data_IF_047759836570
#
_entry.id   IF_047759836570
#
_cell.length_a   1.000
_cell.length_b   1.000
_cell.length_c   1.000
_cell.angle_alpha   90.00
_cell.angle_beta   90.00
_cell.angle_gamma   90.00
#
_symmetry.space_group_name_H-M   'P 1'
#
loop_
_entity.id
_entity.type
_entity.pdbx_description
1 polymer ?
#
# COMPACT_ATOMS: atom_id res chain seq x y z
N UNK A 1 -35.14 -20.49 24.64
CA UNK A 1 -34.80 -19.28 23.92
C UNK A 1 -33.94 -19.23 22.32
N UNK A 2 -34.51 -19.01 21.66
CA UNK A 2 -34.10 -18.57 19.87
C UNK A 2 -33.44 -17.66 19.71
N UNK A 3 -32.51 -17.65 19.71
CA UNK A 3 -31.29 -16.36 19.28
C UNK A 3 -31.63 -16.25 17.75
N UNK A 4 -32.57 -14.52 17.73
CA UNK A 4 -32.81 -14.31 16.21
C UNK A 4 -31.59 -14.38 15.29
N UNK A 5 -31.74 -14.86 14.27
CA UNK A 5 -31.19 -14.69 12.98
C UNK A 5 -31.16 -13.25 12.65
N UNK A 6 -30.17 -12.64 12.89
CA UNK A 6 -30.03 -11.17 11.57
C UNK A 6 -30.34 -11.68 10.47
N UNK A 7 -31.43 -11.41 10.34
CA UNK A 7 -32.02 -11.55 8.82
C UNK A 7 -31.23 -10.43 8.01
N UNK A 8 -30.18 -10.17 7.01
CA UNK A 8 -30.14 -8.79 6.08
C UNK A 8 -30.53 -9.73 4.74
N UNK A 9 -31.34 -9.35 4.12
CA UNK A 9 -32.07 -9.83 2.78
C UNK A 9 -30.24 -9.30 1.61
N UNK A 10 -30.12 -10.18 0.61
CA UNK A 10 -28.53 -10.18 0.05
C UNK A 10 -27.40 -10.45 0.76
N UNK A 11 -27.62 -12.03 1.01
CA UNK A 11 -25.90 -12.61 1.37
C UNK A 11 -25.59 -12.97 -0.28
N UNK A 12 -24.81 -11.79 -0.83
CA UNK A 12 -23.48 -12.00 -1.65
C UNK A 12 -22.62 -12.52 -0.98
N UNK A 13 -21.91 -13.90 -0.86
CA UNK A 13 -20.73 -14.14 -0.30
C UNK A 13 -19.57 -13.01 -0.21
N UNK A 14 -19.27 -12.56 0.66
CA UNK A 14 -18.32 -11.70 1.38
C UNK A 14 -17.43 -11.55 0.46
N UNK A 15 -16.54 -10.58 -0.38
CA UNK A 15 -15.20 -10.95 -0.95
C UNK A 15 -14.23 -11.61 0.00
N UNK A 16 -13.17 -11.98 -0.48
CA UNK A 16 -11.86 -12.48 1.09
C UNK A 16 -11.78 -11.24 1.25
N UNK A 17 -11.60 -10.09 0.14
CA UNK A 17 -11.11 -9.01 0.69
C UNK A 17 -12.63 -8.45 2.06
N UNK A 18 -13.47 -8.71 1.58
CA UNK A 18 -14.31 -8.16 2.82
C UNK A 18 -14.66 -8.69 3.26
N UNK A 19 -14.17 -10.37 3.85
CA UNK A 19 -13.58 -10.61 5.25
C UNK A 19 -12.71 -10.84 5.28
N UNK A 20 -11.62 -10.14 5.06
CA UNK A 20 -10.19 -9.91 5.95
C UNK A 20 -10.93 -8.11 6.49
N UNK A 21 -11.40 -7.62 5.78
CA UNK A 21 -11.82 -6.53 6.60
C UNK A 21 -12.65 -6.44 7.76
N UNK A 22 -13.21 -7.44 7.42
CA UNK A 22 -14.42 -7.41 8.55
C UNK A 22 -14.23 -8.05 9.50
N UNK A 23 -13.17 -9.58 9.35
CA UNK A 23 -12.09 -9.75 10.61
C UNK A 23 -10.88 -9.23 11.15
N UNK A 24 -11.04 -7.96 10.44
CA UNK A 24 -9.94 -7.03 11.17
C UNK A 24 -10.72 -5.76 11.59
N UNK A 25 -12.27 -5.33 10.63
CA UNK A 25 -13.30 -4.80 11.70
C UNK A 25 -13.82 -5.23 12.77
N UNK A 26 -13.88 -6.00 13.18
CA UNK A 26 -14.30 -6.85 14.34
C UNK A 26 -13.48 -6.70 15.68
N UNK A 27 -12.94 -5.93 16.20
CA UNK A 27 -12.52 -5.88 17.72
C UNK A 27 -12.82 -7.23 18.24
N UNK A 28 -11.98 -8.42 18.08
CA UNK A 28 -11.90 -9.59 19.02
C UNK A 28 -10.36 -9.57 19.72
N UNK A 29 -10.74 -9.49 21.02
CA UNK A 29 -9.45 -9.12 21.90
C UNK A 29 -8.09 -10.39 21.63
N UNK A 30 -7.32 -9.65 21.24
CA UNK A 30 -5.48 -10.49 20.62
C UNK A 30 -5.81 -11.13 20.21
N UNK A 31 -5.52 -10.80 18.46
CA UNK A 31 -5.57 -11.81 17.05
C UNK A 31 -4.91 -13.16 17.77
N UNK A 32 -4.55 -13.00 18.36
CA UNK A 32 -2.88 -14.27 18.20
C UNK A 32 -4.30 -15.36 19.19
N UNK A 33 -4.95 -15.00 20.02
CA UNK A 33 -5.94 -16.09 20.43
C UNK A 33 -6.89 -16.19 20.53
N UNK A 34 -7.76 -15.80 19.86
CA UNK A 34 -9.02 -16.39 19.25
C UNK A 34 -8.75 -16.81 17.80
N UNK A 35 -7.54 -16.69 17.55
CA UNK A 35 -7.52 -17.20 15.91
C UNK A 35 -6.42 -18.09 15.50
N UNK A 36 -5.99 -18.53 16.54
CA UNK A 36 -5.34 -19.88 17.26
C UNK A 36 -6.31 -21.19 17.28
N UNK A 37 -7.72 -20.63 17.63
CA UNK A 37 -9.12 -21.39 17.32
C UNK A 37 -9.94 -21.72 16.15
N UNK A 38 -9.32 -20.71 15.24
CA UNK A 38 -10.03 -20.94 13.81
C UNK A 38 -8.88 -21.46 12.92
N UNK A 39 -7.22 -22.21 13.22
CA UNK A 39 -6.58 -23.29 12.87
C UNK A 39 -7.62 -24.25 13.14
N UNK A 40 -7.85 -24.81 14.52
CA UNK A 40 -8.13 -25.89 15.01
C UNK A 40 -9.54 -26.88 14.80
N UNK A 41 -10.47 -25.49 14.26
CA UNK A 41 -12.11 -26.43 14.07
C UNK A 41 -12.45 -26.14 12.51
N UNK A 42 -13.14 -26.81 12.64
CA UNK A 42 -13.74 -27.09 10.74
C UNK A 42 -14.12 -25.85 10.02
N UNK A 43 -13.34 -24.69 10.02
CA UNK A 43 -13.74 -23.72 9.38
C UNK A 43 -14.15 -23.63 7.97
N UNK A 44 -15.12 -22.83 7.32
CA UNK A 44 -14.49 -22.99 5.55
C UNK A 44 -13.90 -22.79 5.17
N UNK A 45 -12.91 -22.73 4.08
CA UNK A 45 -11.83 -22.17 3.11
C UNK A 45 -11.52 -20.88 3.17
N UNK A 46 -12.41 -20.28 2.77
CA UNK A 46 -12.67 -18.70 2.76
C UNK A 46 -11.91 -18.31 3.78
N UNK A 47 -12.42 -19.08 5.19
CA UNK A 47 -12.26 -18.23 6.40
C UNK A 47 -10.56 -18.45 6.85
N UNK A 48 -9.89 -19.74 6.10
CA UNK A 48 -8.74 -20.24 6.66
C UNK A 48 -8.05 -19.43 5.85
N UNK A 49 -8.09 -19.20 4.25
CA UNK A 49 -7.81 -18.28 3.68
C UNK A 49 -7.73 -16.60 4.10
N UNK A 50 -7.93 -16.39 4.72
CA UNK A 50 -8.45 -15.00 5.40
C UNK A 50 -7.56 -15.19 6.51
N UNK A 51 -7.58 -16.20 7.40
CA UNK A 51 -6.80 -16.10 8.84
C UNK A 51 -5.47 -16.08 8.75
N UNK A 52 -4.64 -16.83 6.99
CA UNK A 52 -3.66 -16.86 7.20
C UNK A 52 -2.74 -15.49 6.88
N UNK A 53 -3.77 -15.00 6.05
CA UNK A 53 -3.33 -13.62 5.78
C UNK A 53 -3.01 -12.66 6.41
N UNK A 54 -4.40 -12.12 7.73
CA UNK A 54 -4.46 -11.62 8.54
C UNK A 54 -3.22 -11.66 9.66
N UNK A 55 -2.61 -13.49 9.48
CA UNK A 55 -1.10 -14.06 10.51
C UNK A 55 0.21 -12.88 9.45
N UNK A 56 -0.11 -13.51 8.19
CA UNK A 56 0.88 -12.61 7.54
C UNK A 56 1.12 -11.40 7.27
N UNK A 57 0.04 -10.60 7.86
CA UNK A 57 0.38 -8.77 8.07
C UNK A 57 1.00 -8.99 9.21
N UNK A 58 1.13 -9.71 10.27
CA UNK A 58 1.09 -9.04 11.74
C UNK A 58 0.08 -8.51 12.51
N UNK A 59 -0.02 -8.72 14.08
CA UNK A 59 -1.02 -8.03 14.69
C UNK A 59 -0.90 -6.73 14.55
N UNK A 60 0.39 -6.26 14.90
CA UNK A 60 0.36 -4.94 14.94
C UNK A 60 0.02 -3.97 13.21
N UNK A 61 0.59 -4.55 12.51
CA UNK A 61 0.25 -4.02 11.16
C UNK A 61 -0.89 -3.83 10.46
N UNK A 62 -2.25 -4.83 11.15
CA UNK A 62 -3.45 -4.95 10.86
C UNK A 62 -4.51 -4.00 11.57
N UNK A 63 -3.71 -3.81 13.08
CA UNK A 63 -4.35 -3.38 14.01
C UNK A 63 -4.20 -1.64 13.87
N UNK A 64 -3.28 -1.19 12.79
CA UNK A 64 -2.59 0.01 12.57
C UNK A 64 -3.35 0.20 11.11
N UNK A 65 -3.66 -1.03 10.25
CA UNK A 65 -3.99 -0.30 8.99
C UNK A 65 -5.68 -0.50 9.15
N UNK A 66 -6.24 -1.36 9.99
CA UNK A 66 -8.18 -0.82 10.75
C UNK A 66 -7.76 0.11 11.02
N UNK A 67 -7.38 1.07 11.68
CA UNK A 67 -7.53 2.38 12.17
C UNK A 67 -7.15 3.65 11.38
N UNK A 68 -6.18 3.21 10.31
CA UNK A 68 -5.79 4.52 9.29
C UNK A 68 -6.73 4.13 8.00
N UNK A 69 -7.51 3.17 8.22
CA UNK A 69 -7.94 2.65 6.98
C UNK A 69 -8.79 3.82 5.93
N UNK A 70 -9.40 3.93 4.35
CA UNK A 70 -9.41 4.72 3.83
C UNK A 70 -10.22 4.27 2.82
N UNK A 71 -11.73 4.03 3.26
CA UNK A 71 -12.55 3.35 2.12
C UNK A 71 -13.16 3.75 0.73
N UNK A 72 -12.68 5.45 0.86
CA UNK A 72 -12.84 5.94 -0.71
C UNK A 72 -12.01 7.45 -0.31
N UNK A 73 -11.98 7.67 -1.81
CA UNK A 73 -11.72 9.37 -2.21
C UNK A 73 -11.69 9.77 -3.37
N UNK A 74 -12.91 10.57 -3.23
CA UNK A 74 -13.19 11.04 -4.56
C UNK A 74 -13.84 9.61 -5.46
N UNK A 75 -13.82 9.34 -6.55
CA UNK A 75 -13.74 8.52 -7.29
C UNK A 75 -13.17 7.29 -7.03
N UNK A 76 -12.15 7.12 -6.22
CA UNK A 76 -11.11 5.84 -5.84
C UNK A 76 -12.03 5.20 -4.56
N UNK A 77 -11.99 3.61 -4.65
CA UNK A 77 -12.47 2.75 -3.76
C UNK A 77 -11.08 2.25 -3.31
N UNK A 78 -11.04 2.56 -1.95
CA UNK A 78 -9.76 1.77 -1.44
C UNK A 78 -9.82 0.16 -1.31
N UNK A 79 -8.52 -0.34 -1.47
CA UNK A 79 -8.37 -1.70 -1.57
C UNK A 79 -7.28 -1.76 -0.40
N UNK A 80 -6.68 -3.37 -0.08
CA UNK A 80 -6.04 -3.87 0.34
C UNK A 80 -5.64 -5.54 -0.44
N UNK A 81 -3.99 -4.93 -0.63
CA UNK A 81 -3.39 -6.59 -1.39
C UNK A 81 -3.83 -7.55 -0.20
N UNK A 82 -3.72 -8.93 -1.16
CA UNK A 82 -4.41 -10.15 -0.29
C UNK A 82 -3.02 -11.67 -0.83
N UNK A 83 -1.64 -10.62 -1.20
CA UNK A 83 -0.58 -11.10 -0.93
C UNK A 83 -0.31 -10.93 0.13
N UNK A 84 0.99 -11.65 0.89
CA UNK A 84 2.23 -11.57 1.56
C UNK A 84 2.72 -9.85 1.35
N UNK A 85 2.85 -9.42 2.42
CA UNK A 85 3.62 -7.83 2.08
C UNK A 85 4.86 -8.74 2.90
N UNK A 86 6.31 -7.77 2.50
CA UNK A 86 6.98 -8.28 2.87
C UNK A 86 7.53 -7.33 4.31
N UNK A 87 8.60 -7.90 5.04
CA UNK A 87 8.58 -7.05 6.27
C UNK A 87 9.33 -5.81 6.26
N UNK A 88 9.87 -5.07 5.19
CA UNK A 88 10.43 -3.87 4.80
C UNK A 88 9.20 -3.10 4.67
N UNK A 89 8.61 -3.80 3.56
CA UNK A 89 7.55 -3.18 3.31
C UNK A 89 6.28 -2.92 4.32
N UNK A 90 6.21 -3.92 5.39
CA UNK A 90 5.40 -3.50 6.52
C UNK A 90 5.99 -2.50 7.62
N UNK A 91 7.18 -2.79 7.78
CA UNK A 91 7.86 -2.03 8.22
C UNK A 91 7.51 0.05 7.76
N UNK A 92 7.53 0.38 6.60
CA UNK A 92 7.22 1.32 5.91
C UNK A 92 5.84 1.66 6.18
N UNK A 93 4.76 0.91 5.80
CA UNK A 93 3.19 0.92 6.10
C UNK A 93 2.83 1.28 7.28
N UNK A 94 4.03 0.84 8.35
CA UNK A 94 3.91 1.15 10.22
C UNK A 94 3.83 2.76 10.21
N UNK A 95 5.38 3.02 9.57
CA UNK A 95 5.53 4.21 9.71
C UNK A 95 4.52 5.19 9.15
N UNK A 96 4.33 4.96 8.25
CA UNK A 96 3.38 5.92 7.34
C UNK A 96 1.73 6.05 8.13
N UNK A 97 1.13 4.80 8.65
CA UNK A 97 0.04 4.63 9.24
C UNK A 97 0.31 5.35 10.50
N UNK A 98 1.13 5.42 11.68
CA UNK A 98 1.38 5.49 12.88
C UNK A 98 2.43 6.72 13.34
N UNK A 99 3.79 6.99 12.08
CA UNK A 99 4.25 8.33 12.32
C UNK A 99 3.70 9.62 11.57
N UNK A 100 3.09 9.23 10.25
CA UNK A 100 2.87 10.26 9.44
C UNK A 100 1.27 10.18 9.60
N UNK A 101 0.76 9.78 10.22
CA UNK A 101 -0.50 9.28 10.62
C UNK A 101 -1.49 9.48 9.54
N UNK A 102 -1.09 8.64 8.23
CA UNK A 102 -1.62 8.83 6.99
C UNK A 102 -2.52 7.69 6.91
N UNK A 103 -3.67 8.05 6.12
CA UNK A 103 -4.99 7.22 5.91
C UNK A 103 -4.59 6.10 4.40
N UNK A 104 -4.88 4.91 4.91
CA UNK A 104 -4.17 4.00 3.73
C UNK A 104 -5.65 4.08 2.83
N UNK A 105 -4.94 4.21 1.41
CA UNK A 105 -6.18 3.97 0.38
C UNK A 105 -6.42 2.71 -0.42
N UNK A 106 -4.76 2.33 -0.65
CA UNK A 106 -4.23 1.30 -1.56
C UNK A 106 -3.29 0.75 -0.25
N UNK A 107 -2.93 -0.39 -0.48
CA UNK A 107 -1.78 -1.18 0.35
C UNK A 107 -1.35 -2.30 -0.13
N UNK A 108 0.03 -2.98 -0.39
CA UNK A 108 0.43 -3.67 -1.62
C UNK A 108 0.34 -3.25 -2.68
N UNK A 109 1.15 -3.24 -3.88
CA UNK A 109 1.18 -3.50 -5.31
C UNK A 109 -0.29 -3.87 -5.99
N UNK A 110 -1.10 -5.16 -5.45
CA UNK A 110 -2.51 -5.73 -6.07
C UNK A 110 -3.30 -4.51 -5.31
N UNK A 111 -3.61 -3.94 -4.37
CA UNK A 111 -4.03 -3.54 -3.69
C UNK A 111 -3.98 -1.99 -4.57
N UNK A 112 -3.33 -1.39 -4.75
CA UNK A 112 -2.80 0.05 -5.36
C UNK A 112 -3.21 -0.08 -7.02
N UNK A 113 -3.05 -1.50 -7.33
CA UNK A 113 -3.77 -1.78 -8.96
C UNK A 113 -4.99 -1.30 -8.79
N UNK A 114 -6.19 -1.99 -7.82
CA UNK A 114 -7.42 -2.45 -7.76
C UNK A 114 -7.73 -0.84 -7.51
N UNK A 115 -7.08 0.15 -6.37
CA UNK A 115 -7.63 1.17 -6.52
C UNK A 115 -7.93 1.84 -7.74
N UNK A 116 -6.09 2.03 -8.50
CA UNK A 116 -6.02 2.59 -9.38
C UNK A 116 -6.86 2.06 -11.22
N UNK A 117 -7.50 0.97 -11.05
CA UNK A 117 -7.85 0.37 -12.10
C UNK A 117 -6.55 -0.10 -13.02
N UNK A 118 -5.64 -0.33 -12.27
CA UNK A 118 -4.19 -1.44 -13.00
C UNK A 118 -4.59 -2.72 -13.54
N UNK A 119 -4.78 -3.11 -14.99
CA UNK A 119 -4.68 -4.11 -14.97
C UNK A 119 -3.50 -5.06 -14.74
N UNK A 120 -4.11 -6.75 -14.14
CA UNK A 120 -2.66 -7.35 -13.58
C UNK A 120 -2.63 -7.63 -14.87
N UNK A 121 -2.65 -8.30 -15.83
CA UNK A 121 -2.32 -8.99 -16.97
C UNK A 121 -1.83 -8.00 -18.00
N UNK A 122 -1.36 -6.76 -17.44
CA UNK A 122 -0.46 -6.23 -18.07
C UNK A 122 0.72 -6.43 -18.63
N UNK A 123 1.46 -5.98 -19.72
CA UNK A 123 2.94 -6.37 -19.46
C UNK A 123 4.02 -5.50 -19.52
N UNK A 124 4.93 -4.96 -18.54
CA UNK A 124 6.08 -4.91 -18.39
C UNK A 124 5.33 -3.61 -17.73
N UNK A 125 6.07 -1.95 -18.02
CA UNK A 125 5.62 -0.80 -16.84
C UNK A 125 4.55 -0.43 -16.55
N UNK A 126 3.74 -1.27 -17.63
CA UNK A 126 1.65 -0.91 -17.59
C UNK A 126 1.50 -1.80 -16.01
N UNK A 127 1.67 -2.34 -15.92
CA UNK A 127 1.60 -3.46 -15.05
C UNK A 127 1.86 -3.33 -13.28
N UNK A 128 2.86 -2.03 -13.15
CA UNK A 128 3.85 -2.09 -11.86
C UNK A 128 3.08 -1.23 -11.39
N UNK A 129 2.47 -0.95 -9.97
CA UNK A 129 1.97 0.11 -9.09
C UNK A 129 3.19 -0.26 -7.79
N UNK A 130 3.15 0.88 -6.79
CA UNK A 130 3.57 1.49 -6.14
C UNK A 130 3.01 0.48 -4.90
N UNK A 131 3.63 0.42 -3.55
CA UNK A 131 2.69 -0.27 -2.78
C UNK A 131 2.00 0.33 -2.18
N UNK A 132 2.18 1.55 -1.86
CA UNK A 132 1.30 2.39 -1.05
C UNK A 132 0.34 3.35 -1.79
N UNK A 133 -0.87 3.83 -1.48
CA UNK A 133 -1.71 4.85 -1.91
C UNK A 133 -2.16 5.34 -0.46
N UNK A 134 -1.91 6.56 -0.62
CA UNK A 134 -2.29 6.99 0.77
C UNK A 134 -3.33 8.48 1.38
N UNK A 135 -3.98 8.83 1.49
CA UNK A 135 -4.05 10.42 2.01
C UNK A 135 -3.55 10.86 3.13
N UNK A 136 -2.77 12.03 2.97
CA UNK A 136 -1.79 12.66 3.60
C UNK A 136 -2.95 13.61 5.23
N UNK A 137 -2.34 13.99 6.25
CA UNK A 137 -3.19 14.56 7.09
C UNK A 137 -3.86 16.08 6.39
N UNK A 138 -3.04 16.51 5.34
CA UNK A 138 -3.87 17.89 4.34
C UNK A 138 -4.56 17.36 3.41
N UNK A 139 -5.04 15.83 3.28
CA UNK A 139 -5.67 15.91 2.23
C UNK A 139 -5.46 14.76 1.14
N UNK A 140 -4.49 15.48 0.88
CA UNK A 140 -3.83 14.80 -0.69
C UNK A 140 -3.21 13.98 -0.77
N UNK A 141 -3.15 13.45 -1.83
CA UNK A 141 -2.98 11.93 -2.19
C UNK A 141 -1.29 11.68 -2.01
N UNK A 142 -0.82 10.74 -1.78
CA UNK A 142 0.54 10.53 -1.42
C UNK A 142 0.69 9.04 -2.13
N UNK A 143 1.41 8.64 -3.02
CA UNK A 143 2.11 7.55 -3.71
C UNK A 143 3.30 7.08 -2.83
N UNK A 144 3.57 6.14 -2.24
CA UNK A 144 4.62 5.48 -1.64
C UNK A 144 5.27 4.15 -2.27
N UNK A 145 6.50 3.71 -2.73
CA UNK A 145 7.07 2.65 -3.31
C UNK A 145 8.05 2.57 -1.77
N UNK A 146 8.24 1.53 -0.93
CA UNK A 146 9.16 0.91 -0.47
C UNK A 146 10.03 -0.19 -0.76
N UNK A 147 11.17 0.18 -1.13
CA UNK A 147 12.40 -1.03 -1.57
C UNK A 147 13.75 -1.26 -0.43
N UNK A 148 13.71 -2.34 -0.17
CA UNK A 148 14.60 -3.04 0.54
C UNK A 148 16.56 -3.57 -0.13
N UNK A 149 17.18 -3.33 0.58
CA UNK A 149 18.13 -3.74 0.05
C UNK A 149 18.17 -4.95 -0.64
N UNK A 150 18.65 -4.80 -1.72
CA UNK A 150 19.02 -6.10 -3.09
C UNK A 150 20.34 -7.06 -2.46
N UNK A 151 19.75 -8.14 -1.76
CA UNK A 151 21.35 -8.88 -0.71
C UNK A 151 22.51 -9.35 -2.18
N UNK A 152 22.39 -9.75 -3.29
CA UNK A 152 23.08 -9.46 -4.47
C UNK A 152 23.94 -8.22 -4.62
N UNK A 153 23.58 -7.15 -4.36
CA UNK A 153 23.88 -5.94 -4.90
C UNK A 153 24.53 -5.01 -3.46
N UNK A 154 23.73 -5.23 -2.80
CA UNK A 154 24.27 -4.50 -1.48
C UNK A 154 23.58 -2.98 -1.72
N UNK A 155 22.51 -2.46 -2.51
CA UNK A 155 22.18 -1.90 -2.76
C UNK A 155 20.86 -1.45 -2.92
N UNK A 156 19.87 -0.39 -3.11
CA UNK A 156 18.56 -0.13 -3.58
C UNK A 156 18.45 0.11 -4.46
N UNK A 157 17.62 -0.72 -5.46
CA UNK A 157 17.14 -0.19 -6.86
C UNK A 157 15.97 0.76 -6.75
N UNK A 158 16.40 1.70 -7.22
CA UNK A 158 15.25 3.01 -7.37
C UNK A 158 14.98 3.02 -8.74
N UNK A 159 15.03 2.29 -10.02
CA UNK A 159 14.53 2.54 -10.97
C UNK A 159 13.00 2.12 -11.17
N UNK A 160 13.22 0.52 -10.46
CA UNK A 160 11.77 -0.06 -10.49
C UNK A 160 10.83 0.98 -9.38
N UNK A 161 11.37 1.20 -8.66
CA UNK A 161 10.90 2.27 -7.94
C UNK A 161 9.99 2.81 -8.89
N UNK A 162 11.04 4.10 -9.15
CA UNK A 162 10.41 5.27 -10.20
C UNK A 162 9.63 4.67 -11.56
N UNK A 163 9.76 3.61 -12.27
CA UNK A 163 8.63 3.54 -12.97
C UNK A 163 7.51 2.57 -12.49
N UNK A 164 7.21 2.63 -11.09
CA UNK A 164 5.65 1.92 -10.37
C UNK A 164 5.27 3.74 -10.08
N UNK A 165 5.87 4.57 -9.47
CA UNK A 165 5.07 5.54 -9.32
C UNK A 165 4.91 6.41 -10.38
N UNK A 166 5.16 6.57 -11.49
CA UNK A 166 5.40 6.67 -13.09
C UNK A 166 3.72 6.34 -13.43
N UNK A 167 4.05 5.03 -13.69
CA UNK A 167 3.14 4.55 -13.89
C UNK A 167 0.94 5.03 -13.04
N UNK A 168 1.38 5.01 -11.81
CA UNK A 168 0.60 5.22 -10.70
C UNK A 168 -0.42 6.83 -11.16
N UNK A 169 0.94 7.59 -10.93
CA UNK A 169 0.66 9.18 -11.64
C UNK A 169 0.21 9.43 -12.70
N UNK A 170 0.16 8.48 -14.35
CA UNK A 170 -0.80 8.69 -15.28
C UNK A 170 -1.97 7.90 -14.87
N UNK A 171 -2.00 6.73 -14.11
CA UNK A 171 -3.51 6.37 -13.50
C UNK A 171 -3.99 7.70 -12.95
N UNK A 172 -3.44 8.14 -12.17
CA UNK A 172 -4.33 9.30 -11.06
C UNK A 172 -4.64 10.82 -12.53
N UNK A 173 -4.17 10.99 -13.46
CA UNK A 173 -4.11 11.94 -14.19
C UNK A 173 -5.22 11.18 -15.51
N UNK A 174 -5.21 10.01 -15.61
CA UNK A 174 -6.38 9.46 -16.31
C UNK A 174 -7.73 9.34 -15.74
N UNK A 175 -7.59 9.42 -14.35
CA UNK A 175 -8.68 9.53 -13.39
C UNK A 175 -9.40 11.27 -13.02
N UNK A 176 -8.27 12.21 -13.63
CA UNK A 176 -8.67 13.66 -13.10
C UNK A 176 -8.01 14.00 -11.85
N UNK A 177 -7.45 13.10 -11.06
CA UNK A 177 -6.93 13.01 -9.43
C UNK A 177 -5.50 13.28 -9.63
N UNK A 178 -4.70 13.94 -10.75
CA UNK A 178 -3.41 14.36 -10.61
C UNK A 178 -3.18 15.64 -9.63
N UNK A 179 -3.89 16.54 -9.90
CA UNK A 179 -4.00 17.28 -9.01
C UNK A 179 -4.26 17.69 -7.64
N UNK A 180 -4.52 16.67 -7.05
CA UNK A 180 -5.03 15.89 -5.79
C UNK A 180 -3.62 15.27 -5.13
N UNK A 181 -2.52 15.19 -6.22
CA UNK A 181 -1.28 14.61 -5.25
C UNK A 181 -0.79 15.48 -4.78
N UNK A 182 -0.36 15.19 -3.17
CA UNK A 182 0.34 16.35 -2.76
C UNK A 182 2.17 15.88 -2.48
N UNK A 183 2.21 14.32 -2.85
CA UNK A 183 3.55 13.93 -2.86
C UNK A 183 4.29 12.84 -3.55
N UNK A 184 4.86 11.90 -4.25
CA UNK A 184 6.12 11.13 -4.62
C UNK A 184 6.84 10.50 -3.50
N UNK A 185 6.90 9.61 -2.82
CA UNK A 185 7.61 8.99 -2.41
C UNK A 185 8.44 7.49 -2.73
N UNK A 186 9.65 7.68 -2.20
CA UNK A 186 10.31 5.83 -2.08
C UNK A 186 10.58 6.04 -0.61
N UNK A 187 10.73 5.05 0.09
CA UNK A 187 11.33 4.51 1.55
C UNK A 187 12.18 3.82 1.31
N UNK A 188 13.53 3.92 1.67
CA UNK A 188 14.24 2.61 1.96
C UNK A 188 15.08 2.90 2.78
N UNK A 189 15.92 1.80 3.83
CA UNK A 189 16.44 1.45 4.62
C UNK A 189 17.54 2.79 4.84
N UNK A 190 17.77 2.98 6.10
CA UNK A 190 18.32 3.98 6.69
C UNK A 190 20.12 3.98 6.21
N UNK A 191 20.64 4.73 5.97
CA UNK A 191 21.86 4.67 5.13
C UNK A 191 22.33 3.66 3.92
N UNK A 192 20.91 2.66 3.62
CA UNK A 192 21.24 2.17 2.19
C UNK A 192 21.91 2.78 1.14
N UNK A 193 23.12 2.12 0.32
CA UNK A 193 23.29 3.35 -0.86
C UNK A 193 22.08 2.54 -1.93
N UNK A 194 22.56 3.86 -2.58
CA UNK A 194 20.77 3.68 -4.22
C UNK A 194 22.21 3.40 -5.12
N UNK A 195 21.73 2.36 -6.33
CA UNK A 195 22.13 1.73 -7.44
C UNK A 195 22.12 3.25 -8.37
N UNK A 196 23.19 2.42 -9.52
CA UNK A 196 23.23 3.39 -10.84
C UNK A 196 23.39 4.47 -10.58
N UNK A 197 24.33 5.15 -9.61
CA UNK A 197 24.60 6.46 -9.49
C UNK A 197 23.54 7.61 -8.78
N UNK A 198 22.50 7.21 -8.94
CA UNK A 198 21.33 7.72 -8.14
C UNK A 198 21.83 8.28 -6.47
N UNK A 199 21.38 9.14 -6.21
CA UNK A 199 21.67 9.62 -4.90
C UNK A 199 20.68 10.08 -4.08
N UNK A 200 20.54 10.45 -2.91
CA UNK A 200 19.60 11.73 -1.99
C UNK A 200 20.29 13.13 -1.96
N UNK A 201 19.82 13.74 -2.27
CA UNK A 201 20.17 15.00 -1.85
C UNK A 201 19.12 16.42 -0.72
N UNK A 202 19.03 16.87 -0.28
CA UNK A 202 18.03 17.66 0.89
C UNK A 202 16.53 16.92 0.74
N UNK A 203 16.80 15.33 1.16
CA UNK A 203 15.91 14.57 1.18
C UNK A 203 14.56 14.16 -0.21
N UNK A 204 15.11 14.42 -1.73
CA UNK A 204 15.04 14.43 -2.69
C UNK A 204 15.98 13.05 -3.29
N UNK A 205 15.26 13.12 -4.31
CA UNK A 205 16.05 11.96 -5.38
C UNK A 205 16.86 12.83 -6.43
N UNK A 206 17.98 12.29 -6.28
CA UNK A 206 18.80 12.52 -7.96
C UNK A 206 19.33 11.63 -8.73
N UNK A 207 19.50 11.93 -9.98
CA UNK A 207 19.99 11.20 -11.09
C UNK A 207 21.83 10.96 -10.77
N UNK A 208 22.15 10.45 -11.57
CA UNK A 208 23.70 10.44 -11.62
C UNK A 208 24.48 11.56 -11.98
N UNK A 209 24.27 12.34 -12.62
CA UNK A 209 24.33 13.95 -13.17
C UNK A 209 23.86 15.08 -11.78
N UNK A 210 23.40 14.35 -10.92
CA UNK A 210 22.76 15.45 -9.72
C UNK A 210 21.79 16.44 -9.90
N UNK A 211 20.61 16.11 -10.87
CA UNK A 211 19.68 16.43 -10.96
C UNK A 211 18.03 16.29 -10.55
N UNK A 212 17.52 16.44 -9.87
CA UNK A 212 16.40 16.05 -9.00
C UNK A 212 15.70 15.31 -9.74
N UNK A 213 15.30 13.98 -9.69
CA UNK A 213 13.99 12.97 -10.42
C UNK A 213 12.89 13.30 -10.23
N UNK A 214 12.28 13.99 -11.70
CA UNK A 214 10.95 14.07 -11.85
C UNK A 214 9.95 12.61 -11.86
N UNK A 215 8.77 12.70 -11.37
CA UNK A 215 7.88 11.69 -11.31
C UNK A 215 7.25 11.49 -12.98
N UNK A 216 6.83 12.42 -13.57
CA UNK A 216 6.03 13.08 -14.54
C UNK A 216 6.35 14.63 -15.41
N UNK A 217 6.39 14.77 -15.93
CA UNK A 217 6.08 16.16 -16.62
C UNK A 217 4.73 16.90 -16.71
N UNK A 218 4.30 16.50 -16.00
CA UNK A 218 2.65 16.96 -16.04
C UNK A 218 2.49 18.37 -16.40
N UNK A 219 2.15 18.38 -17.58
CA UNK A 219 0.79 19.81 -18.02
C UNK A 219 -0.08 20.58 -17.06
N UNK A 220 0.11 21.01 -16.95
CA UNK A 220 0.02 21.68 -15.38
C UNK A 220 0.34 21.77 -13.85
N UNK A 221 1.06 20.91 -13.71
CA UNK A 221 1.59 20.45 -12.64
C UNK A 221 3.18 19.98 -12.94
N UNK A 222 3.53 21.67 -13.10
CA UNK A 222 5.40 21.24 -12.58
C UNK A 222 5.50 21.24 -11.43
N UNK A 223 6.99 19.92 -11.40
CA UNK A 223 7.94 19.67 -10.94
C UNK A 223 7.41 18.54 -9.40
N UNK A 224 6.66 17.59 -9.74
CA UNK A 224 6.50 16.54 -8.77
C UNK A 224 8.03 15.68 -8.40
N UNK A 225 8.76 16.15 -8.02
CA UNK A 225 10.02 15.48 -7.19
C UNK A 225 10.24 14.09 -6.45
N UNK A 226 10.58 13.35 -6.77
CA UNK A 226 10.38 12.28 -5.66
C UNK A 226 11.37 12.14 -4.58
N UNK A 227 10.51 12.58 -3.00
CA UNK A 227 11.27 12.23 -1.91
C UNK A 227 11.28 11.13 -1.54
N UNK A 228 12.55 11.17 -0.86
CA UNK A 228 12.95 10.14 -0.05
C UNK A 228 12.74 9.69 1.48
N UNK A 229 12.44 9.05 1.71
CA UNK A 229 11.93 8.55 3.00
C UNK A 229 13.33 7.46 3.86
N UNK A 230 13.73 7.70 4.99
CA UNK A 230 14.99 6.90 5.76
C UNK A 230 14.15 6.04 6.79
N UNK A 231 14.11 4.68 6.70
CA UNK A 231 13.44 3.69 8.20
C UNK A 231 14.63 3.16 8.61
#
# INVERSE_FOLDING_TARGET
MTGKMFCLPFAKDLSTEERLLSAVGFGFGSFSKAWGAVKNTGVNPGAKAVAHKVLSLGDEFAEALQASRRTTYKTLRGAITTLPVNDFEKKAGLYLMKDLERRMLGVGDDGVRKVLDIPKNAVGDAAKAPDFLSVSKSGGLVLSEAKGILAKEGAVDVLTAIKQLKNAMKKLKEKNLVGDVERVEIIKPWGAKLKDGFKVKDGYLQNAVGEPVLVDEIEGITNVFIRVLEL
#
